data_IF_795099237770
#
_entry.id   IF_795099237770
#
_cell.length_a   1.000
_cell.length_b   1.000
_cell.length_c   1.000
_cell.angle_alpha   90.00
_cell.angle_beta   90.00
_cell.angle_gamma   90.00
#
_symmetry.space_group_name_H-M   'P 1'
#
loop_
_entity.id
_entity.type
_entity.pdbx_description
1 polymer ?
#
# COMPACT_ATOMS: atom_id res chain seq x y z
N UNK A 1 -20.24 -10.63 -31.97
CA UNK A 1 -18.92 -10.31 -31.75
C UNK A 1 -17.88 -11.39 -31.42
N UNK A 2 -16.27 -10.87 -31.92
CA UNK A 2 -15.25 -11.94 -31.68
C UNK A 2 -15.29 -12.22 -30.47
N UNK A 3 -14.88 -13.21 -29.79
CA UNK A 3 -14.28 -13.77 -28.35
C UNK A 3 -13.19 -13.88 -28.51
N UNK A 4 -12.49 -13.25 -27.79
CA UNK A 4 -10.48 -12.96 -27.69
C UNK A 4 -10.59 -14.13 -25.80
N UNK A 5 -9.82 -14.79 -26.05
CA UNK A 5 -9.00 -15.47 -24.86
C UNK A 5 -7.94 -14.57 -24.94
N UNK A 6 -7.64 -14.65 -23.67
CA UNK A 6 -6.19 -14.10 -23.49
C UNK A 6 -5.92 -15.14 -22.23
N UNK A 7 -4.49 -15.55 -22.32
CA UNK A 7 -3.87 -16.46 -20.92
C UNK A 7 -2.75 -15.73 -20.77
N UNK A 8 -2.29 -15.95 -19.28
CA UNK A 8 -1.40 -14.88 -18.63
C UNK A 8 -0.81 -15.63 -17.55
N UNK A 9 0.65 -15.88 -17.73
CA UNK A 9 1.59 -16.34 -16.99
C UNK A 9 1.82 -15.15 -15.52
N UNK A 10 1.26 -15.79 -14.52
CA UNK A 10 1.82 -14.91 -13.15
C UNK A 10 2.56 -16.00 -12.25
N UNK A 11 2.88 -15.61 -11.33
CA UNK A 11 3.38 -16.10 -9.97
C UNK A 11 2.32 -16.50 -9.09
N UNK A 12 2.44 -17.65 -8.11
CA UNK A 12 1.45 -17.84 -7.19
C UNK A 12 1.37 -16.84 -6.20
N UNK A 13 1.89 -16.18 -5.70
CA UNK A 13 1.47 -14.97 -4.94
C UNK A 13 0.34 -14.01 -5.24
N UNK A 14 0.83 -13.42 -6.33
CA UNK A 14 -0.18 -12.73 -7.27
C UNK A 14 -1.54 -13.53 -7.68
N UNK A 15 -1.56 -14.80 -7.89
CA UNK A 15 -2.65 -15.36 -8.40
C UNK A 15 -3.90 -15.49 -6.87
N UNK A 16 -3.02 -15.98 -6.27
CA UNK A 16 -3.81 -15.74 -4.28
C UNK A 16 -4.45 -14.26 -4.52
N UNK A 17 -3.08 -13.07 -4.67
CA UNK A 17 -4.08 -12.10 -4.06
C UNK A 17 -5.39 -11.86 -4.68
N UNK A 18 -5.09 -11.80 -6.03
CA UNK A 18 -6.26 -11.44 -7.08
C UNK A 18 -7.40 -12.39 -6.75
N UNK A 19 -7.41 -14.14 -6.79
CA UNK A 19 -8.63 -14.28 -6.18
C UNK A 19 -9.06 -13.92 -4.78
N UNK A 20 -8.08 -13.49 -4.14
CA UNK A 20 -8.93 -12.68 -2.81
C UNK A 20 -9.71 -11.34 -3.07
N UNK A 21 -9.13 -10.51 -3.63
CA UNK A 21 -9.73 -9.58 -4.15
C UNK A 21 -11.23 -9.99 -4.71
N UNK A 22 -10.96 -10.55 -5.75
CA UNK A 22 -12.59 -11.48 -6.64
C UNK A 22 -13.82 -11.87 -5.37
N UNK A 23 -12.97 -12.67 -4.42
CA UNK A 23 -14.45 -12.97 -3.27
C UNK A 23 -14.37 -12.01 -2.53
N UNK A 24 -13.37 -11.32 -2.22
CA UNK A 24 -13.70 -9.64 -1.36
C UNK A 24 -14.73 -8.86 -1.80
N UNK A 25 -14.87 -8.52 -3.45
CA UNK A 25 -15.99 -7.74 -4.05
C UNK A 25 -17.19 -9.00 -4.87
N UNK A 26 -17.07 -10.02 -4.20
CA UNK A 26 -18.28 -11.18 -4.51
C UNK A 26 -18.84 -11.33 -6.31
N UNK A 27 -17.33 -11.21 -6.85
CA UNK A 27 -17.25 -11.42 -8.35
C UNK A 27 -16.95 -12.60 -8.84
N UNK A 28 -16.63 -12.39 -10.23
CA UNK A 28 -15.74 -13.83 -11.07
C UNK A 28 -14.27 -13.03 -11.23
N UNK A 29 -13.46 -14.09 -11.61
CA UNK A 29 -11.94 -13.52 -11.91
C UNK A 29 -11.78 -12.89 -13.52
N UNK A 30 -12.99 -13.42 -14.39
CA UNK A 30 -13.30 -13.19 -15.58
C UNK A 30 -14.29 -11.69 -15.25
N UNK A 31 -15.36 -11.66 -14.75
CA UNK A 31 -15.89 -10.56 -14.46
C UNK A 31 -15.13 -8.86 -14.24
N UNK A 32 -14.45 -9.20 -13.09
CA UNK A 32 -12.94 -8.48 -12.38
C UNK A 32 -12.42 -7.78 -13.46
N UNK A 33 -11.89 -9.18 -14.26
CA UNK A 33 -10.91 -8.67 -15.31
C UNK A 33 -11.37 -7.79 -16.68
N UNK A 34 -12.65 -7.78 -17.13
CA UNK A 34 -13.11 -7.61 -18.15
C UNK A 34 -13.84 -5.91 -17.64
N UNK A 35 -13.95 -5.95 -16.30
CA UNK A 35 -14.56 -4.43 -15.97
C UNK A 35 -13.41 -3.66 -15.93
N UNK A 36 -12.08 -4.13 -15.41
CA UNK A 36 -10.68 -3.45 -15.09
C UNK A 36 -10.29 -2.94 -16.96
N UNK A 37 -10.29 -4.16 -17.77
CA UNK A 37 -10.24 -3.83 -19.25
C UNK A 37 -10.83 -2.50 -20.12
N UNK A 38 -12.08 -3.03 -19.71
CA UNK A 38 -13.38 -1.66 -20.36
C UNK A 38 -12.93 -0.41 -19.47
N UNK A 39 -12.76 -0.14 -18.17
CA UNK A 39 -12.07 0.90 -17.98
C UNK A 39 -10.83 1.60 -18.35
N UNK A 40 -9.97 0.66 -18.76
CA UNK A 40 -8.73 0.79 -19.49
C UNK A 40 -8.93 1.31 -20.66
N UNK A 41 -9.55 0.70 -21.49
CA UNK A 41 -9.95 1.13 -23.22
C UNK A 41 -10.67 2.44 -22.93
N UNK A 42 -11.95 2.45 -22.69
CA UNK A 42 -12.44 3.69 -22.07
C UNK A 42 -11.85 5.08 -22.03
N UNK A 43 -10.94 4.62 -20.68
CA UNK A 43 -9.85 5.94 -20.40
C UNK A 43 -8.75 6.50 -21.15
N UNK A 44 -7.96 5.40 -21.71
CA UNK A 44 -6.85 5.22 -22.07
C UNK A 44 -5.69 5.03 -21.08
N UNK A 45 -5.87 4.83 -20.10
CA UNK A 45 -5.16 4.93 -19.22
C UNK A 45 -5.31 3.89 -18.00
N UNK A 46 -4.30 3.62 -17.59
CA UNK A 46 -4.45 2.45 -16.16
C UNK A 46 -4.10 3.76 -14.86
N UNK A 47 -5.15 3.21 -14.10
CA UNK A 47 -5.19 4.05 -13.09
C UNK A 47 -4.78 2.95 -11.76
N UNK A 48 -3.93 2.98 -11.43
CA UNK A 48 -3.37 2.97 -10.04
C UNK A 48 -3.30 3.35 -9.12
N UNK A 49 -4.54 3.55 -8.23
CA UNK A 49 -4.31 4.28 -6.58
C UNK A 49 -3.63 3.32 -5.52
N UNK A 50 -2.04 3.72 -5.55
CA UNK A 50 -1.20 3.03 -4.52
C UNK A 50 -1.92 3.50 -3.56
N UNK A 51 -1.98 2.83 -2.21
CA UNK A 51 -2.18 3.66 -1.17
C UNK A 51 -0.90 4.92 -1.00
N UNK A 52 -1.10 5.55 -0.99
CA UNK A 52 -0.23 6.61 -0.23
C UNK A 52 0.07 5.72 0.74
N UNK A 53 1.45 5.51 0.53
CA UNK A 53 2.56 5.55 1.84
C UNK A 53 2.04 6.56 3.04
N UNK A 54 2.29 5.96 3.78
CA UNK A 54 1.77 7.12 5.32
C UNK A 54 3.71 6.96 5.22
N UNK A 55 4.27 8.28 4.00
CA UNK A 55 5.59 8.88 3.90
C UNK A 55 5.05 9.99 3.71
N UNK A 56 5.14 10.18 5.27
CA UNK A 56 5.75 11.62 6.24
C UNK A 56 5.05 11.62 7.50
N UNK A 57 5.76 10.78 8.17
CA UNK A 57 5.22 11.72 9.63
C UNK A 57 6.21 12.93 9.59
N UNK A 58 5.26 13.76 9.69
CA UNK A 58 6.06 14.97 10.00
C UNK A 58 6.57 15.33 11.72
N UNK A 59 7.57 16.36 11.58
CA UNK A 59 7.81 16.33 12.49
C UNK A 59 7.06 16.74 13.94
N UNK A 60 6.04 17.39 13.78
CA UNK A 60 5.22 17.11 14.83
C UNK A 60 4.86 16.04 15.48
N UNK A 61 4.29 15.13 14.54
CA UNK A 61 4.01 13.94 14.55
C UNK A 61 5.06 13.16 15.23
N UNK A 62 5.96 13.10 15.52
CA UNK A 62 7.48 12.40 15.90
C UNK A 62 7.56 12.81 17.02
N UNK A 63 7.48 14.08 17.21
CA UNK A 63 7.28 14.48 18.70
C UNK A 63 6.26 14.37 19.60
N UNK A 64 5.17 14.11 19.20
CA UNK A 64 3.78 13.94 19.70
C UNK A 64 4.33 12.26 20.38
N UNK A 65 4.94 11.61 19.01
CA UNK A 65 4.53 9.89 19.32
C UNK A 65 6.03 9.85 20.44
N UNK A 66 6.92 10.53 20.50
CA UNK A 66 7.96 10.54 21.62
C UNK A 66 7.88 10.90 22.86
N UNK A 67 6.72 12.27 22.98
CA UNK A 67 5.86 12.90 24.13
C UNK A 67 4.87 11.62 24.72
N UNK A 68 4.27 11.25 24.17
CA UNK A 68 3.05 10.09 24.70
C UNK A 68 4.03 8.91 25.07
N UNK A 69 5.30 8.25 24.84
CA UNK A 69 6.20 7.72 25.17
C UNK A 69 6.91 8.49 26.76
N UNK A 70 6.81 9.20 26.79
CA UNK A 70 7.67 10.42 27.93
C UNK A 70 6.77 10.24 29.37
N UNK A 71 5.56 9.59 28.81
CA UNK A 71 4.43 9.52 30.38
C UNK A 71 4.82 7.82 30.38
N UNK A 72 5.28 6.50 29.83
CA UNK A 72 5.88 6.11 29.95
C UNK A 72 7.18 5.91 31.02
N UNK A 73 7.35 5.03 32.56
CA UNK A 73 8.93 5.20 32.68
C UNK A 73 9.74 4.51 32.18
N UNK A 74 9.89 4.61 30.98
CA UNK A 74 11.41 3.85 30.89
C UNK A 74 12.83 4.50 30.02
N UNK A 75 13.66 4.50 30.36
CA UNK A 75 15.02 5.02 30.03
C UNK A 75 15.32 6.54 29.73
N UNK A 76 15.84 7.39 30.71
CA UNK A 76 16.40 8.25 30.48
C UNK A 76 18.14 8.10 29.47
N UNK A 77 17.54 8.70 27.84
CA UNK A 77 18.74 9.08 27.29
C UNK A 77 19.27 10.54 27.40
N UNK A 78 20.20 10.50 28.52
CA UNK A 78 21.04 11.44 28.80
C UNK A 78 21.66 11.64 27.71
N UNK A 79 21.46 13.09 27.32
CA UNK A 79 22.01 14.07 25.88
C UNK A 79 22.97 14.29 25.28
N UNK A 80 23.73 13.18 25.62
CA UNK A 80 25.01 12.57 24.78
C UNK A 80 24.78 12.15 23.95
N UNK A 81 23.52 11.42 23.73
CA UNK A 81 22.95 10.65 22.34
C UNK A 81 22.28 11.10 21.48
N UNK A 82 21.84 12.58 21.71
CA UNK A 82 21.00 13.33 20.89
C UNK A 82 22.06 13.85 19.52
N UNK A 83 23.41 13.98 19.73
CA UNK A 83 24.44 14.49 18.66
C UNK A 83 25.08 13.35 17.31
N UNK A 84 24.99 12.09 17.91
CA UNK A 84 25.16 11.06 16.85
C UNK A 84 23.87 11.09 15.74
N UNK A 85 22.87 11.05 15.98
CA UNK A 85 21.82 11.19 14.89
C UNK A 85 21.75 12.08 14.41
N UNK A 86 22.32 13.38 14.28
CA UNK A 86 22.04 14.58 13.39
C UNK A 86 23.33 15.21 13.19
N UNK A 87 24.09 15.20 13.33
CA UNK A 87 24.90 15.27 12.84
C UNK A 87 25.89 14.04 11.53
N UNK A 88 25.49 14.00 10.59
CA UNK A 88 26.22 13.42 9.43
C UNK A 88 25.23 14.18 7.93
#
# INVERSE_FOLDING_TARGET
MSKVAINFKTDKELKEAFYRVVKEMHTTPTSLFNMFMSHTVQNRSITISLPKENTKMTEQEFYEMIDKRLDEPTYSLTAEKRKEWFDV
#
